data_IF_246478020550
#
_entry.id   IF_246478020550
#
_cell.length_a   1.000
_cell.length_b   1.000
_cell.length_c   1.000
_cell.angle_alpha   90.00
_cell.angle_beta   90.00
_cell.angle_gamma   90.00
#
_symmetry.space_group_name_H-M   'P 1'
#
loop_
_entity.id
_entity.type
_entity.pdbx_description
1 polymer ?
#
# COMPACT_ATOMS: atom_id res chain seq x y z
N UNK A 1 -13.71 -11.85 -26.80
CA UNK A 1 -13.44 -11.85 -27.97
C UNK A 1 -12.02 -11.38 -28.50
N UNK A 2 -11.17 -11.10 -28.89
CA UNK A 2 -9.45 -10.84 -29.66
C UNK A 2 -9.74 -9.59 -30.17
N UNK A 3 -9.64 -8.40 -30.26
CA UNK A 3 -9.90 -7.87 -31.80
C UNK A 3 -9.12 -8.53 -32.70
N UNK A 4 -9.70 -8.39 -33.82
CA UNK A 4 -9.07 -9.29 -34.81
C UNK A 4 -8.93 -10.79 -34.74
N UNK A 5 -9.48 -11.58 -33.95
CA UNK A 5 -8.43 -13.29 -33.72
C UNK A 5 -10.52 -13.73 -33.35
N UNK A 6 -10.39 -14.95 -34.33
CA UNK A 6 -11.65 -15.56 -33.92
C UNK A 6 -11.67 -16.69 -33.26
N UNK A 7 -10.11 -16.97 -32.70
CA UNK A 7 -9.84 -17.81 -31.52
C UNK A 7 -8.62 -17.67 -30.73
N UNK A 8 -8.77 -18.02 -29.41
CA UNK A 8 -7.01 -17.71 -29.12
C UNK A 8 -7.09 -18.91 -27.82
N UNK A 9 -5.79 -19.41 -27.69
CA UNK A 9 -5.23 -20.27 -26.79
C UNK A 9 -3.86 -20.40 -26.06
N UNK A 10 -4.43 -19.79 -24.52
CA UNK A 10 -3.37 -19.90 -23.95
C UNK A 10 -2.53 -21.30 -23.26
N UNK A 11 -1.11 -20.87 -23.56
CA UNK A 11 -0.76 -22.56 -22.98
C UNK A 11 0.54 -22.14 -21.73
N UNK A 12 0.13 -22.52 -20.18
CA UNK A 12 1.77 -22.86 -19.65
C UNK A 12 1.89 -24.18 -19.14
N UNK A 13 2.80 -24.09 -18.81
CA UNK A 13 3.78 -25.82 -18.43
C UNK A 13 2.79 -25.66 -16.88
N UNK A 14 3.06 -27.13 -16.53
CA UNK A 14 2.80 -27.35 -15.36
C UNK A 14 3.51 -27.05 -13.94
N UNK A 15 3.55 -26.30 -13.34
CA UNK A 15 4.33 -25.40 -12.36
C UNK A 15 4.98 -23.99 -12.92
N UNK A 16 4.18 -23.36 -13.79
CA UNK A 16 4.69 -22.12 -13.85
C UNK A 16 3.57 -21.20 -13.06
N UNK A 17 3.36 -21.99 -12.22
CA UNK A 17 2.12 -20.60 -11.01
C UNK A 17 3.45 -19.65 -10.43
N UNK A 18 3.20 -18.75 -10.37
CA UNK A 18 3.97 -17.46 -9.47
C UNK A 18 3.62 -17.32 -8.27
N UNK A 19 4.71 -18.13 -7.37
CA UNK A 19 3.98 -18.32 -5.92
C UNK A 19 3.82 -17.07 -5.09
N UNK A 20 2.26 -16.98 -4.59
CA UNK A 20 1.80 -15.79 -4.22
C UNK A 20 2.53 -15.66 -2.71
N UNK A 21 3.39 -14.94 -2.26
CA UNK A 21 4.54 -14.69 -1.37
C UNK A 21 3.44 -13.90 -0.43
N UNK A 22 2.95 -13.34 -0.08
CA UNK A 22 2.34 -12.21 -0.03
C UNK A 22 0.86 -12.06 0.52
N UNK A 23 0.44 -13.33 0.19
CA UNK A 23 -1.64 -12.90 -0.12
C UNK A 23 -1.95 -12.67 1.27
N UNK A 24 -2.66 -11.85 1.34
CA UNK A 24 -3.98 -11.78 2.53
C UNK A 24 -4.91 -13.29 2.86
N UNK A 25 -4.89 -13.94 3.71
CA UNK A 25 -5.49 -15.11 4.15
C UNK A 25 -6.77 -14.78 3.76
N UNK A 26 -6.93 -16.02 2.68
CA UNK A 26 -8.88 -15.91 1.86
C UNK A 26 -8.43 -14.96 0.95
N UNK A 27 -8.04 -14.58 0.42
CA UNK A 27 -7.52 -14.65 -1.67
C UNK A 27 -6.79 -15.12 -2.09
N UNK A 28 -7.17 -16.46 -2.85
CA UNK A 28 -7.24 -17.57 -3.33
C UNK A 28 -6.25 -17.18 -5.02
N UNK A 29 -5.48 -15.57 -5.22
CA UNK A 29 -5.70 -15.19 -6.57
C UNK A 29 -4.25 -15.95 -7.08
N UNK A 30 -4.20 -16.44 -8.17
CA UNK A 30 -3.35 -17.43 -9.01
C UNK A 30 -2.95 -16.31 -10.13
N UNK A 31 -1.61 -16.46 -10.35
CA UNK A 31 -1.12 -15.98 -11.51
C UNK A 31 -0.23 -17.15 -12.25
N UNK A 32 -0.73 -17.67 -13.36
CA UNK A 32 0.00 -18.62 -14.41
C UNK A 32 0.79 -17.92 -15.71
N UNK A 33 2.52 -17.72 -15.80
CA UNK A 33 2.89 -17.42 -17.05
C UNK A 33 2.68 -18.12 -18.16
N UNK A 34 2.54 -17.88 -19.87
CA UNK A 34 2.58 -18.82 -20.12
C UNK A 34 2.62 -17.55 -21.88
N UNK A 35 1.75 -18.29 -22.80
CA UNK A 35 2.56 -17.99 -24.53
C UNK A 35 0.82 -18.06 -24.64
N UNK A 36 -0.04 -16.86 -25.41
CA UNK A 36 -1.22 -16.56 -25.85
C UNK A 36 -0.55 -16.66 -27.53
N UNK A 37 -1.74 -17.73 -28.22
CA UNK A 37 -1.69 -17.93 -29.18
C UNK A 37 -3.16 -17.16 -30.01
N UNK A 38 -3.32 -16.10 -31.05
CA UNK A 38 -4.59 -15.32 -31.66
C UNK A 38 -4.14 -16.04 -32.90
N UNK A 39 -5.37 -17.10 -33.36
CA UNK A 39 -6.02 -17.23 -35.13
C UNK A 39 -6.68 -16.38 -34.93
N UNK A 40 -6.58 -16.04 -36.65
CA UNK A 40 -7.96 -15.36 -37.55
C UNK A 40 -8.78 -16.40 -38.12
N UNK A 41 -9.53 -15.75 -39.19
CA UNK A 41 -10.97 -16.54 -39.11
C UNK A 41 -10.65 -17.43 -40.11
N UNK A 42 -9.61 -17.77 -40.63
CA UNK A 42 -8.56 -19.07 -41.71
C UNK A 42 -7.93 -19.81 -40.83
N UNK A 43 -7.62 -19.48 -39.43
CA UNK A 43 -6.55 -20.39 -38.82
C UNK A 43 -5.43 -20.16 -38.73
N UNK A 44 -4.78 -18.92 -39.16
CA UNK A 44 -3.48 -18.58 -39.34
C UNK A 44 -3.42 -17.82 -37.94
N UNK A 45 -2.01 -18.12 -37.24
CA UNK A 45 -1.45 -17.68 -36.30
C UNK A 45 -1.18 -16.31 -36.73
N UNK A 46 -1.58 -15.06 -35.92
CA UNK A 46 -1.49 -14.08 -36.29
C UNK A 46 -1.01 -12.98 -35.14
N UNK A 47 -0.79 -13.93 -33.82
CA UNK A 47 0.34 -13.30 -32.55
C UNK A 47 0.30 -14.48 -31.42
N UNK A 48 1.80 -14.61 -31.17
CA UNK A 48 2.80 -15.08 -30.68
C UNK A 48 3.16 -14.31 -29.24
N UNK A 49 3.18 -14.57 -28.02
CA UNK A 49 3.14 -13.19 -27.07
C UNK A 49 3.31 -14.37 -25.45
N UNK A 50 4.08 -13.77 -25.06
CA UNK A 50 4.42 -14.21 -23.68
C UNK A 50 3.05 -13.13 -22.68
N UNK A 51 2.57 -14.33 -22.03
CA UNK A 51 1.59 -13.13 -20.82
C UNK A 51 1.17 -13.83 -19.95
N UNK A 52 0.68 -13.25 -19.01
CA UNK A 52 0.24 -13.55 -17.11
C UNK A 52 -1.67 -13.96 -17.40
N UNK A 53 -1.56 -15.15 -16.73
CA UNK A 53 -2.69 -15.23 -16.79
C UNK A 53 -3.53 -14.97 -14.90
N UNK A 54 -4.05 -14.36 -14.91
CA UNK A 54 -4.51 -13.98 -13.25
C UNK A 54 -6.32 -14.54 -13.14
N UNK A 55 -6.26 -15.29 -11.82
CA UNK A 55 -7.22 -15.47 -11.52
C UNK A 55 -7.26 -14.62 -10.17
N UNK A 56 -8.48 -13.62 -10.51
CA UNK A 56 -8.70 -12.85 -8.78
C UNK A 56 -10.08 -13.26 -8.56
N UNK A 57 -10.10 -13.27 -7.21
CA UNK A 57 -11.32 -13.22 -6.51
C UNK A 57 -12.15 -11.81 -5.70
N UNK A 58 -11.68 -10.54 -6.49
CA UNK A 58 -12.00 -9.41 -6.25
C UNK A 58 -13.50 -9.10 -5.31
N UNK A 59 -13.78 -8.80 -4.61
CA UNK A 59 -15.17 -8.17 -4.25
C UNK A 59 -16.12 -7.48 -4.88
N UNK A 60 -16.77 -7.67 -4.75
CA UNK A 60 -18.09 -6.72 -6.29
C UNK A 60 -18.30 -5.45 -5.96
N UNK A 61 -18.53 -5.27 -4.88
CA UNK A 61 -18.15 -4.10 -3.70
C UNK A 61 -17.19 -3.04 -4.91
N UNK A 62 -15.87 -3.64 -5.37
CA UNK A 62 -15.10 -2.77 -5.59
C UNK A 62 -15.36 -2.76 -7.37
N UNK A 63 -14.74 -1.87 -8.04
CA UNK A 63 -14.70 -1.98 -9.58
C UNK A 63 -13.20 -2.88 -9.87
N UNK A 64 -13.24 -3.11 -11.11
CA UNK A 64 -12.27 -4.27 -11.36
C UNK A 64 -11.31 -3.87 -12.10
N UNK A 65 -10.18 -4.50 -12.03
CA UNK A 65 -9.00 -4.00 -12.21
C UNK A 65 -9.21 -3.40 -13.91
N UNK A 66 -9.52 -3.55 -14.51
CA UNK A 66 -9.99 -3.40 -15.97
C UNK A 66 -10.56 -1.60 -16.02
N UNK A 67 -11.74 -1.43 -15.05
CA UNK A 67 -12.57 -0.52 -14.58
C UNK A 67 -11.63 0.41 -14.30
N UNK A 68 -10.88 0.16 -13.07
CA UNK A 68 -10.03 1.24 -12.59
C UNK A 68 -8.87 1.55 -13.00
N UNK A 69 -8.00 0.42 -14.02
CA UNK A 69 -7.33 1.44 -15.29
C UNK A 69 -7.86 1.91 -16.01
N UNK A 70 -8.93 1.95 -16.62
CA UNK A 70 -9.84 2.87 -17.83
C UNK A 70 -9.90 4.17 -16.80
N UNK A 71 -10.68 4.12 -15.74
CA UNK A 71 -10.54 5.54 -15.27
C UNK A 71 -9.12 6.48 -14.68
N UNK A 72 -8.15 5.74 -14.46
CA UNK A 72 -6.98 6.32 -14.40
C UNK A 72 -6.29 6.63 -15.60
N UNK A 73 -6.57 6.12 -16.75
CA UNK A 73 -6.26 7.08 -17.77
C UNK A 73 -7.15 8.01 -18.31
N UNK A 74 -8.56 7.56 -18.33
CA UNK A 74 -9.39 8.93 -18.31
C UNK A 74 -8.97 10.06 -17.42
N UNK A 75 -8.95 9.73 -16.67
CA UNK A 75 -8.39 11.05 -15.67
C UNK A 75 -6.67 11.47 -15.54
N UNK A 76 -6.13 10.99 -16.45
CA UNK A 76 -4.89 11.62 -16.98
C UNK A 76 -4.43 12.19 -18.47
N UNK A 77 -6.23 12.10 -18.85
CA UNK A 77 -6.14 13.05 -20.45
C UNK A 77 -6.64 14.42 -19.50
N UNK A 78 -6.18 15.29 -20.46
CA UNK A 78 -6.35 16.75 -20.31
C UNK A 78 -5.25 17.38 -19.25
N UNK A 79 -4.45 16.58 -18.36
CA UNK A 79 -3.97 16.91 -17.07
C UNK A 79 -2.59 17.00 -17.93
N UNK A 80 -1.54 18.12 -17.50
CA UNK A 80 -0.13 18.23 -17.43
C UNK A 80 0.42 17.61 -16.69
N UNK A 81 1.75 16.69 -17.20
CA UNK A 81 2.31 16.17 -16.22
C UNK A 81 4.15 16.48 -16.91
N UNK A 82 4.92 15.94 -15.67
CA UNK A 82 6.53 16.46 -16.27
C UNK A 82 7.28 16.19 -17.25
N UNK A 83 7.38 16.95 -18.22
CA UNK A 83 7.93 16.72 -19.25
C UNK A 83 9.10 15.54 -19.45
N UNK A 84 8.93 14.31 -20.11
CA UNK A 84 9.48 12.94 -20.29
C UNK A 84 8.54 11.99 -19.63
N UNK A 85 7.64 12.13 -19.20
CA UNK A 85 6.71 11.20 -18.71
C UNK A 85 5.34 11.34 -19.03
N UNK A 86 4.82 10.08 -19.40
CA UNK A 86 3.55 9.59 -19.86
C UNK A 86 2.78 8.40 -18.46
N UNK A 87 2.19 9.26 -17.81
CA UNK A 87 1.87 8.37 -16.61
C UNK A 87 1.08 7.16 -17.00
N UNK A 88 0.74 7.01 -18.07
CA UNK A 88 0.01 5.35 -18.93
C UNK A 88 0.87 4.87 -19.10
N UNK A 89 2.08 5.19 -19.24
CA UNK A 89 3.35 4.13 -19.12
C UNK A 89 3.61 3.33 -17.88
N UNK A 90 3.06 3.70 -16.81
CA UNK A 90 3.19 3.14 -15.61
C UNK A 90 1.92 1.81 -15.22
N UNK A 91 1.12 2.19 -16.51
CA UNK A 91 -0.55 1.37 -16.36
C UNK A 91 0.05 0.32 -16.63
N UNK A 92 -0.24 -1.13 -16.16
CA UNK A 92 -0.11 -2.35 -16.70
C UNK A 92 -1.25 -1.98 -17.96
N UNK A 93 -1.04 -3.29 -19.09
CA UNK A 93 -2.00 -3.19 -20.26
C UNK A 93 -2.90 -4.76 -19.31
N UNK A 94 -4.52 -4.31 -20.05
CA UNK A 94 -4.88 -5.33 -19.89
C UNK A 94 -5.35 -5.77 -21.42
N UNK A 95 -5.13 -7.38 -21.64
CA UNK A 95 -5.49 -8.01 -23.38
C UNK A 95 -6.89 -8.14 -23.38
N UNK A 96 -7.15 -8.97 -22.50
CA UNK A 96 -8.40 -9.54 -22.19
C UNK A 96 -8.98 -9.83 -20.51
N UNK A 97 -10.55 -9.42 -20.49
CA UNK A 97 -11.05 -9.60 -18.86
C UNK A 97 -11.91 -10.42 -19.38
N UNK A 98 -12.48 -11.79 -18.67
CA UNK A 98 -13.77 -12.56 -18.18
C UNK A 98 -13.88 -13.01 -16.96
N UNK A 99 -15.37 -12.62 -16.86
CA UNK A 99 -15.72 -12.62 -15.73
C UNK A 99 -16.47 -13.97 -15.53
N UNK A 100 -16.65 -14.86 -14.31
CA UNK A 100 -17.54 -15.53 -14.16
C UNK A 100 -18.10 -15.63 -12.86
N UNK A 101 -19.81 -14.77 -13.52
CA UNK A 101 -20.83 -14.59 -12.59
C UNK A 101 -21.44 -15.81 -11.98
N UNK A 102 -21.66 -16.98 -12.61
CA UNK A 102 -22.09 -18.04 -12.29
C UNK A 102 -21.20 -18.97 -10.93
N UNK A 103 -19.97 -18.17 -10.43
CA UNK A 103 -19.03 -18.84 -9.31
C UNK A 103 -19.29 -17.34 -7.94
N UNK A 104 -20.35 -16.53 -8.36
CA UNK A 104 -20.37 -15.37 -7.07
C UNK A 104 -20.57 -16.31 -5.78
N UNK A 105 -20.05 -15.85 -4.56
CA UNK A 105 -19.73 -16.75 -3.75
C UNK A 105 -21.30 -16.25 -2.61
N UNK A 106 -22.30 -15.61 -3.12
CA UNK A 106 -23.62 -15.45 -2.66
C UNK A 106 -24.52 -16.89 -3.09
N UNK A 107 -24.16 -17.20 -4.35
CA UNK A 107 -25.05 -18.62 -4.82
C UNK A 107 -24.56 -19.66 -3.97
N UNK A 108 -22.72 -19.49 -3.67
CA UNK A 108 -22.28 -20.83 -2.75
C UNK A 108 -22.82 -20.79 -1.46
N UNK A 109 -22.80 -19.67 -0.67
CA UNK A 109 -23.53 -19.47 0.77
C UNK A 109 -25.04 -19.71 0.62
N UNK A 110 -25.48 -19.34 -0.37
CA UNK A 110 -27.08 -19.70 -0.08
C UNK A 110 -27.38 -21.22 -0.54
N UNK A 111 -26.61 -21.94 -1.07
CA UNK A 111 -26.51 -23.34 -1.12
C UNK A 111 -26.47 -24.27 0.04
N UNK A 112 -25.17 -23.84 1.41
CA UNK A 112 -24.48 -24.31 1.98
C UNK A 112 -24.99 -24.26 2.95
N UNK A 113 -25.43 -22.94 3.56
CA UNK A 113 -25.81 -22.51 5.16
C UNK A 113 -27.35 -22.81 4.90
N UNK A 114 -27.93 -23.26 5.73
CA UNK A 114 -29.40 -23.10 6.51
C UNK A 114 -30.06 -21.49 5.74
N UNK A 115 -31.72 -21.59 5.84
CA UNK A 115 -31.88 -20.46 4.97
C UNK A 115 -31.65 -19.44 6.38
N UNK A 116 -32.44 -19.44 7.37
CA UNK A 116 -32.20 -18.84 9.21
C UNK A 116 -30.99 -18.13 9.22
N UNK A 117 -29.72 -18.86 8.65
CA UNK A 117 -28.08 -18.73 8.93
C UNK A 117 -28.11 -17.43 7.79
N UNK A 118 -28.74 -17.86 6.85
CA UNK A 118 -28.76 -17.71 5.43
C UNK A 118 -28.87 -15.93 5.64
N UNK A 119 -30.33 -15.83 6.31
CA UNK A 119 -30.93 -14.46 6.63
C UNK A 119 -30.44 -13.59 7.85
N UNK A 120 -29.27 -14.44 8.72
CA UNK A 120 -29.22 -13.40 9.53
C UNK A 120 -27.97 -13.07 9.46
N UNK A 121 -27.27 -13.85 8.33
CA UNK A 121 -25.67 -13.42 7.97
C UNK A 121 -25.44 -12.28 6.96
N UNK A 122 -26.95 -12.47 6.45
CA UNK A 122 -27.20 -11.05 5.46
C UNK A 122 -27.38 -10.18 6.01
N UNK A 123 -27.68 -10.12 7.04
CA UNK A 123 -28.60 -8.70 7.50
C UNK A 123 -27.29 -8.30 8.77
N UNK A 124 -27.09 -8.99 9.34
CA UNK A 124 -25.82 -8.55 10.65
C UNK A 124 -23.97 -9.27 10.35
N UNK A 125 -23.95 -9.34 9.11
CA UNK A 125 -22.56 -9.21 8.47
C UNK A 125 -22.38 -9.20 7.04
N UNK A 126 -22.71 -8.39 5.97
CA UNK A 126 -22.75 -8.97 4.82
C UNK A 126 -21.55 -8.93 4.66
N UNK A 127 -21.01 -10.58 4.27
CA UNK A 127 -19.67 -10.31 3.82
C UNK A 127 -19.59 -10.26 1.68
N UNK A 128 -18.76 -9.40 2.23
CA UNK A 128 -17.71 -8.88 0.34
C UNK A 128 -18.33 -10.05 -0.22
N UNK A 129 -19.45 -10.10 -1.47
CA UNK A 129 -19.78 -10.80 -2.23
C UNK A 129 -18.37 -11.06 -2.93
N UNK A 130 -18.17 -12.07 -3.48
CA UNK A 130 -16.54 -12.06 -4.29
C UNK A 130 -17.24 -13.08 -6.05
N UNK A 131 -16.37 -12.84 -6.64
CA UNK A 131 -16.47 -13.30 -8.09
C UNK A 131 -15.39 -13.57 -8.49
N UNK A 132 -14.85 -14.44 -9.27
CA UNK A 132 -13.83 -15.09 -10.29
C UNK A 132 -13.70 -13.89 -11.67
N UNK A 133 -12.64 -13.65 -11.71
CA UNK A 133 -12.38 -12.95 -12.95
C UNK A 133 -11.07 -13.31 -13.17
N UNK A 134 -11.10 -13.92 -14.54
CA UNK A 134 -9.40 -14.02 -15.47
C UNK A 134 -9.17 -12.81 -16.19
N UNK A 135 -7.93 -12.59 -16.08
CA UNK A 135 -7.31 -11.19 -16.39
C UNK A 135 -6.09 -11.75 -17.22
N UNK A 136 -5.90 -11.37 -18.51
CA UNK A 136 -5.12 -11.57 -19.08
C UNK A 136 -4.27 -10.17 -19.62
N UNK A 137 -3.13 -10.08 -19.47
CA UNK A 137 -2.30 -9.40 -19.45
C UNK A 137 -0.52 -9.59 -19.85
N UNK A 138 0.48 -8.32 -20.57
CA UNK A 138 1.62 -9.43 -20.83
C UNK A 138 2.39 -9.50 -19.83
N UNK A 139 3.39 -10.24 -20.30
CA UNK A 139 4.46 -10.62 -18.86
C UNK A 139 5.11 -9.50 -18.45
N UNK A 140 5.03 -9.11 -17.48
CA UNK A 140 6.34 -8.40 -16.55
C UNK A 140 7.04 -8.91 -15.58
N UNK A 141 8.13 -8.85 -15.32
CA UNK A 141 9.19 -8.93 -14.79
C UNK A 141 9.30 -7.79 -13.24
N UNK A 142 9.22 -8.90 -11.74
CA UNK A 142 9.32 -8.18 -10.68
C UNK A 142 10.44 -7.30 -10.73
N UNK A 143 10.45 -6.15 -10.50
CA UNK A 143 11.85 -5.19 -10.50
C UNK A 143 12.94 -5.63 -9.50
N UNK A 144 12.90 -6.54 -8.65
CA UNK A 144 14.04 -7.12 -7.70
C UNK A 144 14.49 -7.91 -8.76
N UNK A 145 14.13 -8.89 -9.69
CA UNK A 145 14.07 -9.39 -10.28
C UNK A 145 15.18 -9.01 -11.64
N UNK A 146 15.03 -7.43 -11.92
CA UNK A 146 15.78 -6.93 -12.76
C UNK A 146 17.08 -6.70 -12.69
N UNK A 147 18.56 -7.03 -13.37
CA UNK A 147 19.76 -6.66 -12.76
C UNK A 147 20.15 -4.94 -12.99
N UNK A 148 20.95 -5.20 -11.85
CA UNK A 148 21.95 -4.26 -11.46
C UNK A 148 22.04 -2.83 -11.48
N UNK A 149 22.08 -2.16 -10.36
CA UNK A 149 21.57 -0.45 -9.91
C UNK A 149 20.04 0.16 -11.05
N UNK A 150 20.00 -0.60 -11.56
CA UNK A 150 18.07 -0.25 -11.97
C UNK A 150 17.30 -0.52 -11.21
N UNK A 151 17.33 -1.07 -10.08
CA UNK A 151 16.34 -0.68 -9.16
C UNK A 151 15.87 0.67 -8.77
N UNK A 152 16.56 1.32 -8.17
CA UNK A 152 16.71 2.88 -7.55
C UNK A 152 16.09 3.89 -8.92
N UNK A 153 16.70 4.15 -9.98
CA UNK A 153 16.61 4.71 -11.13
C UNK A 153 14.89 3.76 -11.67
N UNK A 154 14.33 3.10 -11.29
CA UNK A 154 13.25 2.56 -11.53
C UNK A 154 12.17 2.99 -10.26
N UNK A 155 12.33 3.04 -9.26
CA UNK A 155 11.87 3.11 -8.08
C UNK A 155 10.94 4.70 -7.94
N UNK A 156 11.67 5.44 -8.88
CA UNK A 156 11.62 7.09 -8.62
C UNK A 156 10.24 7.09 -9.67
N UNK A 157 11.08 6.78 -10.90
CA UNK A 157 9.60 6.72 -12.00
C UNK A 157 7.91 6.11 -11.26
N UNK A 158 8.27 4.78 -10.71
CA UNK A 158 7.31 4.37 -10.36
C UNK A 158 6.40 5.09 -9.08
N UNK A 159 7.52 5.64 -8.30
CA UNK A 159 6.81 6.33 -7.08
C UNK A 159 5.90 7.77 -7.60
N UNK A 160 6.73 8.40 -8.76
CA UNK A 160 6.02 9.30 -9.37
C UNK A 160 4.64 9.08 -10.41
N UNK A 161 4.86 7.88 -10.69
CA UNK A 161 3.43 7.64 -11.61
C UNK A 161 2.46 7.02 -10.57
N UNK A 162 2.83 6.78 -9.19
CA UNK A 162 1.67 6.64 -8.71
C UNK A 162 0.95 7.52 -7.86
N UNK A 163 2.45 8.71 -7.31
CA UNK A 163 1.45 10.31 -7.07
C UNK A 163 0.54 10.77 -8.60
N UNK A 164 0.88 10.34 -9.64
CA UNK A 164 0.16 10.70 -10.62
C UNK A 164 -1.30 10.24 -10.68
N UNK A 165 -1.50 8.93 -10.04
CA UNK A 165 -2.49 8.08 -9.79
C UNK A 165 -3.28 8.66 -8.69
N UNK A 166 -2.77 9.10 -7.83
CA UNK A 166 -3.44 9.86 -6.58
C UNK A 166 -4.01 11.09 -6.88
N UNK A 167 -3.21 11.94 -7.86
CA UNK A 167 -3.51 12.75 -8.28
C UNK A 167 -5.17 13.21 -9.40
N UNK A 168 -5.18 12.06 -9.93
CA UNK A 168 -6.32 11.48 -10.63
C UNK A 168 -7.54 10.92 -9.67
N UNK A 169 -7.18 10.72 -8.08
CA UNK A 169 -8.48 10.15 -7.18
C UNK A 169 -8.39 9.11 -7.74
N UNK A 170 -7.34 8.15 -7.89
CA UNK A 170 -7.48 6.63 -7.81
C UNK A 170 -6.11 6.39 -6.68
N UNK A 171 -6.58 5.55 -5.56
CA UNK A 171 -5.43 5.24 -4.56
C UNK A 171 -5.12 3.48 -5.05
N UNK A 172 -3.65 2.79 -5.25
CA UNK A 172 -3.30 1.90 -5.56
C UNK A 172 -3.79 0.73 -4.47
N UNK A 173 -3.54 1.18 -3.30
CA UNK A 173 -4.12 0.48 -2.07
C UNK A 173 -2.83 -0.86 -1.76
N UNK A 174 -2.12 -1.56 -2.71
CA UNK A 174 -1.21 -2.80 -2.59
C UNK A 174 0.38 -2.63 -3.12
N UNK A 175 0.58 -1.61 -2.62
CA UNK A 175 2.24 -1.70 -2.82
C UNK A 175 3.59 -2.45 -2.14
N UNK A 176 3.64 -3.11 -3.33
CA UNK A 176 4.33 -4.36 -2.58
C UNK A 176 5.46 -4.73 -3.86
N UNK A 177 6.47 -5.84 -3.18
CA UNK A 177 7.80 -6.34 -4.14
C UNK A 177 7.25 -6.52 -5.45
N UNK A 178 5.92 -7.38 -4.68
CA UNK A 178 5.29 -8.41 -6.10
C UNK A 178 4.39 -7.40 -7.05
N UNK A 179 3.85 -5.64 -6.84
CA UNK A 179 3.34 -5.24 -7.31
C UNK A 179 3.96 -4.27 -8.09
N UNK A 180 5.08 -3.91 -7.92
CA UNK A 180 6.32 -3.09 -8.85
C UNK A 180 6.92 -4.11 -10.15
N UNK A 181 6.28 -3.93 -11.24
CA UNK A 181 7.13 -4.92 -12.30
C UNK A 181 7.86 -3.98 -13.09
N UNK A 182 8.62 -4.55 -14.07
CA UNK A 182 9.13 -4.17 -15.78
C UNK A 182 8.36 -4.90 -16.89
N UNK A 183 8.27 -3.89 -17.71
CA UNK A 183 8.43 -4.56 -19.07
C UNK A 183 9.52 -4.38 -19.64
N UNK A 184 10.39 -5.94 -19.68
CA UNK A 184 11.60 -5.82 -20.34
C UNK A 184 11.75 -5.77 -21.86
N UNK A 185 10.42 -5.69 -22.07
CA UNK A 185 10.51 -5.38 -23.63
C UNK A 185 10.42 -4.24 -24.19
N UNK A 186 9.05 -2.97 -23.66
CA UNK A 186 9.43 -1.90 -23.46
C UNK A 186 10.13 -1.01 -22.73
N UNK A 187 10.79 -1.53 -22.37
CA UNK A 187 11.82 -0.97 -20.67
C UNK A 187 11.10 0.09 -20.42
N UNK A 188 9.92 -0.33 -19.90
CA UNK A 188 9.02 0.67 -19.07
C UNK A 188 8.35 0.07 -17.25
N UNK A 189 8.67 0.95 -16.61
CA UNK A 189 8.46 0.46 -15.42
C UNK A 189 6.85 0.16 -15.61
N UNK A 190 5.84 -0.36 -14.72
CA UNK A 190 4.83 -1.16 -14.31
C UNK A 190 4.29 -1.44 -13.10
N UNK A 191 3.36 -0.22 -11.83
CA UNK A 191 2.92 -0.67 -11.46
C UNK A 191 1.46 -1.95 -11.66
N UNK A 192 1.24 -3.06 -11.30
CA UNK A 192 0.33 -4.05 -11.46
C UNK A 192 -0.62 -4.15 -10.40
N UNK A 193 -1.48 -5.43 -10.16
CA UNK A 193 -2.59 -5.56 -9.44
C UNK A 193 -3.45 -4.70 -8.62
N UNK A 194 -4.28 -3.65 -9.61
CA UNK A 194 -5.30 -3.57 -9.25
C UNK A 194 -6.38 -3.61 -8.26
N UNK A 195 -6.50 -5.16 -7.90
CA UNK A 195 -7.73 -5.43 -7.48
C UNK A 195 -8.03 -4.92 -5.97
N UNK A 196 -7.25 -3.87 -4.97
CA UNK A 196 -7.46 -3.24 -3.58
C UNK A 196 -7.40 -2.30 -4.26
N UNK A 197 -7.25 -1.51 -5.53
CA UNK A 197 -7.48 -0.11 -5.49
C UNK A 197 -8.61 0.03 -5.15
N UNK A 198 -8.73 1.76 -4.69
CA UNK A 198 -10.28 2.22 -4.37
C UNK A 198 -9.86 4.08 -5.45
N UNK A 199 -11.22 3.97 -6.07
CA UNK A 199 -11.46 5.49 -6.46
C UNK A 199 -12.29 6.30 -5.61
N UNK A 200 -11.70 7.01 -5.45
CA UNK A 200 -12.03 8.24 -4.40
C UNK A 200 -13.64 8.86 -4.52
N UNK A 201 -13.94 8.76 -5.67
CA UNK A 201 -15.67 9.28 -5.97
C UNK A 201 -16.64 7.33 -5.96
N UNK A 202 -16.21 6.25 -5.55
CA UNK A 202 -16.89 5.49 -4.53
C UNK A 202 -17.01 5.56 -3.43
N UNK A 203 -17.77 4.67 -3.06
CA UNK A 203 -17.95 4.62 -1.79
C UNK A 203 -16.64 3.51 -1.40
N UNK A 204 -16.21 3.32 -0.27
CA UNK A 204 -15.45 2.57 0.41
C UNK A 204 -15.88 1.08 0.47
N UNK A 205 -15.26 -0.10 -0.17
CA UNK A 205 -15.56 -1.20 0.00
C UNK A 205 -16.43 -1.83 1.53
N UNK A 206 -17.70 -2.76 1.36
CA UNK A 206 -17.81 -3.24 2.87
C UNK A 206 -16.70 -4.41 3.73
N UNK A 207 -16.27 -3.45 4.27
CA UNK A 207 -15.51 -4.18 5.19
C UNK A 207 -14.11 -3.61 6.15
N UNK A 208 -12.83 -3.68 5.96
CA UNK A 208 -11.87 -3.31 6.54
C UNK A 208 -11.37 -2.79 5.35
N UNK A 209 -11.57 -1.13 5.34
CA UNK A 209 -10.64 -0.06 4.02
C UNK A 209 -9.56 -0.20 3.85
N UNK A 210 -8.34 -0.49 4.67
CA UNK A 210 -7.29 -0.49 4.86
C UNK A 210 -6.77 -2.04 4.57
N UNK A 211 -6.62 -2.52 3.06
CA UNK A 211 -6.17 -3.60 2.78
C UNK A 211 -4.96 -3.18 1.92
N UNK A 212 -4.02 -4.54 1.92
CA UNK A 212 -3.11 -4.37 0.95
C UNK A 212 -1.70 -5.47 1.58
N UNK A 213 -0.68 -5.71 1.38
CA UNK A 213 0.27 -6.61 1.96
C UNK A 213 0.86 -6.01 3.09
N UNK A 214 0.71 -6.89 4.28
CA UNK A 214 0.74 -6.48 5.61
C UNK A 214 2.41 -6.13 5.83
N UNK A 215 3.04 -7.00 5.28
CA UNK A 215 4.71 -6.70 5.48
C UNK A 215 5.53 -5.61 5.41
N UNK A 216 4.64 -4.74 4.26
CA UNK A 216 5.09 -3.48 3.73
C UNK A 216 3.81 -2.30 3.67
N UNK A 217 2.91 -2.41 4.22
CA UNK A 217 1.64 -1.55 4.72
C UNK A 217 2.25 -0.75 5.80
N UNK A 218 1.95 0.81 5.44
CA UNK A 218 2.25 1.81 6.49
C UNK A 218 1.83 1.47 7.80
N UNK A 219 3.01 1.79 9.39
CA UNK A 219 2.51 1.34 10.30
C UNK A 219 1.37 1.46 10.99
N UNK A 220 0.71 2.95 10.83
CA UNK A 220 -0.74 3.64 11.14
C UNK A 220 -1.81 2.45 10.54
N UNK A 221 -1.10 2.37 9.57
CA UNK A 221 -2.30 1.02 9.06
C UNK A 221 -2.60 0.04 9.31
N UNK A 222 -1.51 -0.65 10.97
CA UNK A 222 -0.83 -1.72 10.86
C UNK A 222 -1.86 -2.08 12.26
N UNK A 223 -3.06 -0.92 12.15
CA UNK A 223 -3.69 -0.35 14.34
C UNK A 223 -5.00 -1.16 14.10
N UNK A 224 -5.59 -1.32 15.23
CA UNK A 224 -7.10 -2.00 15.42
C UNK A 224 -7.65 -0.74 14.54
N UNK A 225 -7.95 0.05 14.91
CA UNK A 225 -8.70 1.69 14.10
C UNK A 225 -8.89 1.66 12.78
N UNK A 226 -7.71 1.30 12.38
CA UNK A 226 -7.14 1.00 11.36
C UNK A 226 -7.97 -0.12 10.82
N UNK A 227 -7.52 -1.17 10.94
CA UNK A 227 -8.31 -2.45 10.10
C UNK A 227 -9.91 -2.00 10.53
N UNK A 228 -10.34 -1.32 11.26
CA UNK A 228 -11.90 -1.16 11.59
C UNK A 228 -12.38 0.03 10.25
N UNK A 229 -11.10 1.12 9.97
CA UNK A 229 -11.61 1.36 8.75
C UNK A 229 -11.62 2.83 9.51
N UNK A 230 -11.34 3.42 10.87
CA UNK A 230 -11.31 4.09 11.03
C UNK A 230 -10.08 5.49 10.67
N UNK A 231 -9.16 4.75 10.17
CA UNK A 231 -8.27 5.57 10.04
C UNK A 231 -8.16 6.03 8.23
N UNK A 232 -8.24 6.77 8.03
CA UNK A 232 -8.22 6.89 6.04
C UNK A 232 -6.78 6.52 5.82
N UNK A 233 -6.89 6.18 4.44
CA UNK A 233 -5.62 6.05 3.74
C UNK A 233 -5.07 7.26 3.03
N UNK A 234 -3.92 8.06 2.97
CA UNK A 234 -3.03 8.77 2.80
C UNK A 234 -2.06 8.59 2.07
N UNK A 235 -1.57 9.54 0.78
CA UNK A 235 -0.61 9.11 -0.09
C UNK A 235 0.63 8.68 0.79
N UNK A 236 1.11 9.28 1.66
CA UNK A 236 2.16 9.23 3.01
C UNK A 236 2.08 7.69 2.94
N UNK A 237 1.22 6.35 3.66
CA UNK A 237 1.22 5.87 3.95
C UNK A 237 1.47 5.06 2.44
N UNK A 238 1.49 4.66 1.39
CA UNK A 238 1.39 4.37 0.17
C UNK A 238 3.46 4.22 0.18
N UNK A 239 3.69 5.92 -0.02
CA UNK A 239 4.64 6.30 -0.09
C UNK A 239 5.95 4.86 1.08
N UNK A 240 5.38 5.08 2.12
CA UNK A 240 6.20 4.82 3.47
C UNK A 240 5.96 3.36 2.64
N UNK A 241 5.30 2.93 2.03
CA UNK A 241 5.33 1.00 1.68
C UNK A 241 6.46 0.96 0.56
N UNK A 242 6.20 2.12 -0.24
CA UNK A 242 7.25 2.05 -0.87
C UNK A 242 9.00 1.72 -0.47
N UNK A 243 9.38 2.55 0.57
CA UNK A 243 10.52 2.80 1.13
C UNK A 243 10.68 1.46 1.97
N UNK A 244 9.66 0.73 2.47
CA UNK A 244 9.69 -0.62 2.70
C UNK A 244 9.95 -1.98 2.15
N UNK A 245 9.24 -1.55 0.75
CA UNK A 245 9.57 -2.19 -0.29
C UNK A 245 11.07 -1.97 -0.95
N UNK A 246 11.56 -0.80 -0.68
CA UNK A 246 13.16 -0.55 -1.34
C UNK A 246 14.09 -1.09 -0.20
N UNK A 247 13.85 -1.08 1.10
CA UNK A 247 14.61 -1.83 2.47
C UNK A 247 15.19 -3.48 1.73
N UNK A 248 13.75 -4.05 1.38
CA UNK A 248 13.14 -5.36 1.40
C UNK A 248 14.22 -6.03 0.36
N UNK A 249 14.26 -4.83 -0.94
CA UNK A 249 14.55 -5.54 -2.34
C UNK A 249 16.17 -5.32 -2.30
N UNK A 250 16.55 -4.59 -0.96
CA UNK A 250 17.97 -4.16 -1.27
C UNK A 250 18.69 -5.09 -0.35
N UNK A 251 17.93 -5.87 1.02
CA UNK A 251 18.55 -7.04 1.79
C UNK A 251 18.13 -8.36 1.00
N UNK A 252 17.43 -8.46 0.23
CA UNK A 252 17.03 -9.36 -0.20
C UNK A 252 17.48 -10.11 -1.72
N UNK A 253 17.83 -9.01 -2.88
CA UNK A 253 18.43 -9.34 -4.03
C UNK A 253 19.47 -8.81 -4.37
N UNK A 254 20.05 -9.34 -4.84
CA UNK A 254 21.63 -9.49 -5.62
C UNK A 254 21.67 -9.56 -7.07
N UNK A 255 21.92 -8.74 -8.07
CA UNK A 255 21.69 -8.84 -9.53
C UNK A 255 20.84 -9.66 -9.67
N UNK A 256 19.58 -9.14 -9.58
CA UNK A 256 18.14 -9.99 -10.05
C UNK A 256 17.92 -11.03 -9.68
N UNK A 257 18.99 -11.64 -8.37
CA UNK A 257 18.45 -12.88 -8.07
C UNK A 257 18.40 -12.55 -6.19
N UNK A 258 17.12 -13.40 -5.62
CA UNK A 258 17.16 -13.84 -4.55
C UNK A 258 18.28 -14.40 -3.68
N UNK A 259 18.87 -13.86 -2.98
CA UNK A 259 20.14 -13.90 -1.76
C UNK A 259 19.83 -15.39 -0.89
N UNK A 260 20.95 -16.36 -0.88
CA UNK A 260 20.77 -17.60 -0.33
C UNK A 260 20.50 -16.75 1.45
N UNK A 261 19.85 -17.37 2.06
CA UNK A 261 18.95 -17.36 3.63
C UNK A 261 18.63 -15.75 3.12
N UNK A 262 17.47 -15.41 2.79
CA UNK A 262 16.91 -13.90 2.34
C UNK A 262 16.88 -13.24 3.92
N UNK A 263 17.55 -12.07 4.41
CA UNK A 263 16.97 -11.75 5.41
C UNK A 263 15.25 -10.79 5.44
N UNK A 264 15.18 -10.15 6.63
CA UNK A 264 13.43 -9.71 7.04
C UNK A 264 12.41 -10.84 6.35
N UNK A 265 12.74 -11.83 6.20
CA UNK A 265 11.60 -12.77 6.26
C UNK A 265 10.51 -12.70 7.34
N UNK A 266 11.06 -12.02 8.72
CA UNK A 266 10.38 -11.85 9.81
C UNK A 266 9.63 -10.95 10.23
N UNK A 267 9.43 -10.31 8.74
CA UNK A 267 8.44 -9.11 8.43
C UNK A 267 7.16 -9.54 8.09
N UNK A 268 7.22 -10.89 7.06
CA UNK A 268 6.32 -11.61 6.73
C UNK A 268 5.71 -12.09 8.19
N UNK A 269 4.31 -11.58 8.68
CA UNK A 269 3.47 -12.24 9.69
C UNK A 269 2.14 -12.54 9.77
N UNK A 270 1.54 -13.34 10.43
CA UNK A 270 -0.03 -13.51 10.15
C UNK A 270 -0.73 -12.97 10.98
N UNK A 271 0.02 -12.35 11.88
CA UNK A 271 -0.89 -11.07 12.77
C UNK A 271 -0.50 -9.31 12.10
N UNK A 272 -1.05 -8.05 11.83
CA UNK A 272 -0.54 -7.11 11.48
C UNK A 272 0.17 -6.37 12.34
N UNK A 273 -0.28 -6.87 13.58
CA UNK A 273 0.69 -5.70 14.67
C UNK A 273 2.27 -6.22 14.54
N UNK A 274 2.32 -7.67 14.40
CA UNK A 274 3.66 -8.68 14.17
C UNK A 274 4.53 -8.19 13.62
N UNK A 275 4.04 -7.96 12.30
CA UNK A 275 4.19 -7.22 10.83
C UNK A 275 4.89 -5.94 11.15
N UNK A 276 4.14 -5.06 11.97
CA UNK A 276 4.24 -3.87 12.48
C UNK A 276 5.22 -3.64 13.27
N UNK A 277 5.71 -4.18 14.36
CA UNK A 277 6.74 -4.71 14.89
C UNK A 277 8.17 -5.00 14.68
N UNK A 278 7.97 -5.81 13.94
CA UNK A 278 9.21 -7.00 13.02
C UNK A 278 10.24 -5.30 11.91
N UNK A 279 9.10 -4.72 11.33
CA UNK A 279 9.19 -4.03 10.54
C UNK A 279 10.12 -2.74 11.17
N UNK A 280 9.37 -2.00 12.50
CA UNK A 280 9.44 -0.96 12.85
C UNK A 280 10.68 -1.02 13.71
N UNK A 281 11.56 -2.86 14.56
CA UNK A 281 12.60 -2.95 14.63
C UNK A 281 13.39 -2.85 13.48
N UNK A 282 13.57 -3.34 12.70
CA UNK A 282 14.15 -3.24 11.47
C UNK A 282 14.64 -1.60 11.08
N UNK A 283 13.96 -0.70 10.87
CA UNK A 283 14.13 0.32 10.96
C UNK A 283 14.82 1.35 12.27
N UNK A 284 14.14 0.91 13.37
CA UNK A 284 14.98 1.52 14.76
C UNK A 284 16.60 1.24 14.65
N UNK A 285 17.03 -0.15 13.63
CA UNK A 285 18.19 -0.17 13.96
C UNK A 285 19.38 0.47 12.39
N UNK A 286 18.45 0.55 11.93
CA UNK A 286 18.72 1.11 10.64
C UNK A 286 18.98 2.80 11.21
N UNK A 287 18.07 3.36 11.48
CA UNK A 287 18.39 4.97 12.13
C UNK A 287 18.89 5.09 12.86
N UNK A 288 19.59 4.30 13.93
CA UNK A 288 20.87 3.68 15.08
C UNK A 288 21.97 3.54 14.61
N UNK A 289 22.34 3.46 13.23
CA UNK A 289 23.51 2.92 12.52
C UNK A 289 23.78 1.23 13.19
N UNK A 290 22.58 0.45 13.86
CA UNK A 290 23.54 -0.92 14.24
C UNK A 290 23.17 -1.92 13.05
N UNK A 291 22.11 -1.71 12.14
CA UNK A 291 22.37 -2.44 10.74
C UNK A 291 22.94 -1.68 9.60
N UNK A 292 23.86 -2.87 9.47
CA UNK A 292 24.91 -1.95 8.10
C UNK A 292 24.33 -2.39 6.80
N UNK A 293 24.50 -1.43 5.83
CA UNK A 293 23.84 -2.17 4.42
C UNK A 293 24.24 -3.46 3.87
N UNK A 294 23.90 -3.96 2.98
CA UNK A 294 24.33 -4.76 2.09
C UNK A 294 26.10 -5.06 1.51
N UNK A 295 26.49 -5.25 1.89
CA UNK A 295 28.20 -5.25 1.12
C UNK A 295 28.18 -5.19 -0.22
N UNK A 296 27.49 -5.58 -0.92
CA UNK A 296 27.24 -5.31 -2.24
C UNK A 296 26.50 -3.50 -2.72
N UNK A 297 25.87 -3.15 -1.79
CA UNK A 297 25.21 -1.66 -1.88
C UNK A 297 26.52 -0.81 -1.78
N UNK A 298 26.50 0.25 -2.49
CA UNK A 298 27.60 1.42 -2.23
C UNK A 298 27.43 1.70 -0.97
N UNK A 299 28.54 1.86 0.04
CA UNK A 299 28.00 3.30 1.26
C UNK A 299 27.25 4.13 0.61
N UNK A 300 27.64 5.13 -0.18
CA UNK A 300 27.25 6.30 -0.66
C UNK A 300 25.18 6.21 -0.68
N UNK A 301 24.66 4.96 -1.60
CA UNK A 301 23.21 4.49 -1.76
C UNK A 301 22.56 4.31 -0.64
N UNK A 302 23.62 3.26 0.06
CA UNK A 302 22.97 2.96 1.82
C UNK A 302 22.80 4.03 3.05
N UNK A 303 23.75 4.86 2.90
CA UNK A 303 23.28 6.15 3.28
C UNK A 303 22.16 6.70 3.36
N UNK A 304 21.74 7.38 2.18
CA UNK A 304 20.77 7.53 1.84
C UNK A 304 19.44 6.86 1.81
N UNK A 305 19.52 6.10 1.66
CA UNK A 305 18.10 5.02 2.27
C UNK A 305 18.02 4.66 3.69
N UNK A 306 18.98 4.67 4.81
CA UNK A 306 18.75 4.87 5.88
C UNK A 306 18.52 6.21 6.34
N UNK A 307 19.00 7.40 5.78
CA UNK A 307 17.88 8.65 5.55
C UNK A 307 16.89 8.88 5.57
N UNK A 308 16.45 8.18 4.78
CA UNK A 308 15.21 8.27 4.35
C UNK A 308 14.44 7.41 5.59
N UNK A 309 14.57 6.58 5.99
CA UNK A 309 14.11 5.40 7.06
C UNK A 309 14.33 6.37 8.32
N UNK A 310 15.15 7.02 8.57
CA UNK A 310 15.51 7.61 9.75
C UNK A 310 14.22 9.22 9.60
N UNK A 311 14.35 9.67 8.01
CA UNK A 311 13.15 10.61 8.07
C UNK A 311 11.81 10.32 8.68
N UNK A 312 11.51 9.28 7.99
CA UNK A 312 9.90 8.78 8.28
C UNK A 312 10.16 8.33 9.63
N UNK A 313 11.29 8.00 10.49
CA UNK A 313 10.76 7.47 11.86
C UNK A 313 10.62 8.52 12.52
N UNK A 314 11.49 9.60 12.32
CA UNK A 314 11.48 10.56 13.14
C UNK A 314 9.89 11.53 12.75
N UNK A 315 9.45 11.68 11.47
CA UNK A 315 7.80 11.73 11.12
C UNK A 315 7.09 10.96 12.48
N UNK A 316 6.94 10.01 12.21
CA UNK A 316 6.02 9.18 12.76
C UNK A 316 5.97 9.41 14.43
N UNK A 317 7.45 9.38 14.92
CA UNK A 317 7.52 9.33 16.32
C UNK A 317 7.10 10.52 16.62
N UNK A 318 7.09 12.16 15.73
CA UNK A 318 6.51 13.24 16.20
C UNK A 318 4.69 12.83 16.60
N UNK A 319 4.33 12.22 15.66
CA UNK A 319 2.91 12.31 15.46
C UNK A 319 2.49 11.51 16.34
N UNK A 320 2.98 10.51 16.54
CA UNK A 320 2.69 9.64 17.79
C UNK A 320 3.00 10.40 19.12
N UNK A 321 4.05 11.15 19.39
CA UNK A 321 4.46 11.84 20.31
C UNK A 321 3.26 13.06 20.82
N UNK A 322 2.80 13.69 19.85
CA UNK A 322 1.95 14.45 19.64
C UNK A 322 0.39 14.11 20.23
N UNK A 323 -0.34 12.43 19.23
CA UNK A 323 -1.50 12.33 19.72
C UNK A 323 -1.34 11.57 20.90
N UNK A 324 -0.56 11.09 21.58
CA UNK A 324 -0.30 10.83 23.17
C UNK A 324 -0.29 11.97 23.64
N UNK A 325 0.10 12.95 23.55
CA UNK A 325 -0.14 14.63 24.50
C UNK A 325 -1.67 14.76 24.59
N UNK A 326 -2.23 14.49 23.27
CA UNK A 326 -3.17 14.97 22.90
C UNK A 326 -4.47 14.41 24.04
N UNK A 327 -4.21 13.11 23.97
CA UNK A 327 -4.95 11.60 24.62
C UNK A 327 -4.50 11.83 26.19
N UNK A 328 -3.87 12.14 26.52
CA UNK A 328 -3.24 12.46 27.89
C UNK A 328 -4.25 13.93 28.24
N UNK A 329 -4.33 14.95 27.39
CA UNK A 329 -4.99 16.53 27.86
C UNK A 329 -6.12 16.21 27.86
N UNK A 330 -6.75 15.55 26.96
CA UNK A 330 -8.25 15.13 27.26
C UNK A 330 -8.64 14.41 28.28
N UNK A 331 -7.77 12.99 28.38
CA UNK A 331 -7.60 12.28 29.39
C UNK A 331 -7.85 13.21 30.90
N UNK A 332 -7.19 13.96 31.15
CA UNK A 332 -6.95 15.09 32.43
C UNK A 332 -8.16 15.95 32.22
N UNK A 333 -8.70 16.92 31.54
CA UNK A 333 -9.79 17.50 31.36
C UNK A 333 -11.05 16.77 31.84
N UNK A 334 -10.96 15.38 31.55
CA UNK A 334 -11.91 14.60 31.46
C UNK A 334 -12.71 14.57 33.06
N UNK A 335 -11.57 14.25 33.77
CA UNK A 335 -10.75 13.98 35.39
C UNK A 335 -11.05 14.96 36.12
N UNK A 336 -10.56 15.95 35.70
CA UNK A 336 -11.08 17.57 36.23
C UNK A 336 -12.91 17.77 36.11
N UNK A 337 -13.67 17.88 34.92
CA UNK A 337 -14.91 17.90 34.67
C UNK A 337 -15.62 16.95 35.84
N UNK A 338 -15.28 15.53 36.08
CA UNK A 338 -15.79 14.67 36.79
C UNK A 338 -15.64 15.01 38.60
N UNK A 339 -14.25 15.37 38.84
CA UNK A 339 -14.10 16.23 40.08
C UNK A 339 -14.82 17.21 40.43
N UNK A 340 -14.74 18.13 39.60
CA UNK A 340 -16.36 19.38 39.35
C UNK A 340 -17.76 19.02 39.64
N UNK A 341 -18.05 17.84 39.30
CA UNK A 341 -19.45 17.48 39.32
C UNK A 341 -19.89 16.58 40.79
N UNK A 342 -18.66 15.68 41.06
CA UNK A 342 -18.79 14.81 42.58
C UNK A 342 -18.60 15.68 43.71
N UNK A 343 -19.49 16.74 43.59
CA UNK A 343 -19.52 17.39 45.41
C UNK A 343 -21.17 16.57 45.48
N UNK A 344 -20.97 15.90 45.70
CA UNK A 344 -22.25 15.40 46.09
C UNK A 344 -22.16 13.88 46.83
N UNK A 345 -22.65 14.06 48.78
CA UNK A 345 -21.46 12.95 49.56
C UNK A 345 -21.81 11.47 49.04
N UNK A 346 -20.75 10.76 48.89
CA UNK A 346 -20.49 9.39 48.65
C UNK A 346 -19.12 8.44 49.74
N UNK A 347 -20.19 7.94 50.89
CA UNK A 347 -19.60 6.65 51.62
C UNK A 347 -18.39 5.75 51.65
N UNK A 348 -17.58 5.23 52.31
CA UNK A 348 -15.85 4.81 51.58
C UNK A 348 -16.98 3.52 51.88
N UNK A 349 -17.15 2.73 51.11
CA UNK A 349 -17.08 1.18 51.16
C UNK A 349 -17.09 0.55 49.71
N UNK A 350 -16.61 0.49 49.25
CA UNK A 350 -16.20 -0.33 47.86
C UNK A 350 -15.18 -0.72 47.08
N UNK A 351 -14.82 -1.89 47.21
CA UNK A 351 -13.48 -2.46 46.29
C UNK A 351 -13.80 -2.35 45.32
N UNK A 352 -12.39 -2.36 44.67
CA UNK A 352 -12.69 -1.95 43.20
C UNK A 352 -10.92 -2.20 42.92
N UNK A 353 -11.10 -3.56 41.72
CA UNK A 353 -9.50 -4.27 41.37
C UNK A 353 -9.08 -3.34 40.35
N UNK A 354 -7.79 -3.81 40.86
CA UNK A 354 -6.16 -2.95 40.30
C UNK A 354 -6.38 -3.23 38.86
N UNK A 355 -6.28 -2.52 38.19
CA UNK A 355 -5.78 -1.98 37.06
C UNK A 355 -4.22 -1.29 37.05
N UNK A 356 -3.48 -1.48 36.09
CA UNK A 356 -2.43 -1.02 35.92
C UNK A 356 -2.63 0.68 35.95
N UNK A 357 -2.28 1.13 36.85
CA UNK A 357 -1.70 2.77 36.99
C UNK A 357 -0.63 2.87 36.20
N UNK A 358 -0.85 3.98 35.02
CA UNK A 358 0.14 4.46 34.33
C UNK A 358 0.23 5.60 35.01
N UNK A 359 1.71 5.75 35.58
CA UNK A 359 1.57 6.78 36.51
C UNK A 359 1.84 8.57 35.51
N UNK A 360 0.82 9.27 35.39
CA UNK A 360 0.49 10.55 34.93
C UNK A 360 0.88 11.28 35.28
N UNK A 361 2.44 12.38 35.56
CA UNK A 361 2.80 13.25 36.34
C UNK A 361 1.79 14.56 35.93
N UNK A 362 1.47 15.52 36.62
CA UNK A 362 0.83 17.01 36.56
C UNK A 362 1.66 18.01 35.55
N UNK A 363 1.34 18.73 34.94
CA UNK A 363 2.54 19.60 34.24
C UNK A 363 2.61 21.36 35.06
N UNK A 364 3.79 21.79 34.90
CA UNK A 364 4.48 22.60 34.64
C UNK A 364 3.32 24.06 33.66
N UNK A 365 3.24 25.20 34.97
CA UNK A 365 3.01 26.42 34.31
C UNK A 365 3.67 26.62 32.73
N UNK A 366 3.30 26.58 31.63
CA UNK A 366 4.11 26.93 30.17
C UNK A 366 3.41 25.96 29.53
N UNK A 367 2.71 24.80 29.37
CA UNK A 367 2.58 24.21 27.86
C UNK A 367 1.22 25.00 26.69
N UNK A 368 1.57 23.81 25.99
CA UNK A 368 0.73 24.70 24.83
C UNK A 368 -0.59 24.26 25.10
N UNK A 369 -1.60 24.53 24.81
CA UNK A 369 -2.81 24.80 24.59
C UNK A 369 -3.59 23.39 23.64
N UNK A 370 -4.64 22.69 24.31
CA UNK A 370 -4.95 21.40 23.13
C UNK A 370 -5.29 21.86 21.81
N UNK A 371 -5.76 22.62 21.69
CA UNK A 371 -5.76 23.39 20.48
C UNK A 371 -5.09 23.79 19.63
N UNK A 372 -3.88 24.44 20.45
CA UNK A 372 -2.42 24.25 20.01
C UNK A 372 -1.46 23.13 19.20
N UNK A 373 -2.00 22.47 20.26
CA UNK A 373 -1.19 20.59 19.89
C UNK A 373 -1.84 19.97 19.00
N UNK A 374 -3.22 20.09 18.77
CA UNK A 374 -4.31 19.67 18.01
C UNK A 374 -3.70 20.09 16.29
N UNK A 375 -3.60 21.46 16.26
CA UNK A 375 -3.23 22.44 15.08
C UNK A 375 -1.73 21.74 14.83
N UNK A 376 -0.68 21.85 15.31
CA UNK A 376 0.63 21.32 15.29
C UNK A 376 0.27 19.37 14.38
N UNK A 377 -0.52 18.65 15.10
CA UNK A 377 -0.63 17.38 14.57
C UNK A 377 -1.43 17.62 13.39
N UNK A 378 -2.11 18.55 12.78
CA UNK A 378 -2.97 18.98 11.79
C UNK A 378 -1.98 19.51 10.83
N UNK A 379 -0.90 19.72 10.95
CA UNK A 379 0.33 20.59 10.26
C UNK A 379 0.78 19.10 9.29
N UNK A 380 1.16 17.90 10.21
CA UNK A 380 1.26 16.62 10.08
C UNK A 380 1.12 16.02 8.92
N UNK A 381 1.29 16.44 7.88
CA UNK A 381 0.14 16.07 6.24
C UNK A 381 1.27 15.48 5.69
N UNK A 382 0.80 14.67 4.17
CA UNK A 382 1.89 14.17 3.27
C UNK A 382 3.17 14.87 3.34
N UNK A 383 2.32 16.33 2.47
CA UNK A 383 4.00 17.22 2.09
C UNK A 383 4.67 17.36 3.16
N UNK A 384 4.84 17.43 4.57
CA UNK A 384 5.67 17.93 5.23
C UNK A 384 6.28 16.48 5.76
N UNK A 385 4.99 15.11 5.12
CA UNK A 385 6.14 13.60 5.46
C UNK A 385 7.39 13.83 3.99
N UNK A 386 7.37 14.08 3.12
CA UNK A 386 7.87 14.38 2.05
C UNK A 386 8.85 15.27 2.38
N UNK A 387 8.75 16.49 2.70
CA UNK A 387 9.91 16.94 3.18
C UNK A 387 10.48 16.89 4.24
N UNK A 388 10.43 16.00 5.28
CA UNK A 388 11.30 15.23 6.05
C UNK A 388 11.90 14.06 5.73
N UNK A 389 11.28 13.13 4.76
CA UNK A 389 12.07 12.74 3.93
C UNK A 389 13.09 13.00 3.28
N UNK A 390 12.52 13.80 2.02
CA UNK A 390 13.24 14.67 1.04
C UNK A 390 14.65 15.70 1.14
N UNK A 391 14.47 15.91 2.71
CA UNK A 391 15.71 17.15 3.23
C UNK A 391 16.68 15.83 3.23
N UNK A 392 15.90 14.78 4.61
CA UNK A 392 17.00 13.42 4.61
C UNK A 392 17.53 12.46 3.06
N UNK A 393 16.98 12.97 2.01
CA UNK A 393 17.11 12.54 0.62
C UNK A 393 18.25 13.51 -0.27
N UNK A 394 19.88 13.38 0.74
CA UNK A 394 21.03 13.95 -0.29
C UNK A 394 20.97 12.95 -1.80
N UNK A 395 20.05 12.49 -2.09
CA UNK A 395 20.11 11.09 -2.94
C UNK A 395 19.82 11.79 -4.23
N UNK A 396 20.16 13.29 -5.04
CA UNK A 396 20.32 13.81 -5.87
C UNK A 396 21.68 15.24 -5.71
N UNK A 397 22.52 14.60 -5.77
CA UNK A 397 23.79 15.56 -5.65
C UNK A 397 23.23 16.80 -6.23
N UNK A 398 23.94 18.19 -5.73
CA UNK A 398 23.77 19.18 -7.09
C UNK A 398 24.33 19.45 -8.45
N UNK A 399 25.12 18.50 -8.54
CA UNK A 399 25.87 17.95 -9.83
C UNK A 399 24.71 17.39 -10.74
N UNK A 400 23.35 17.32 -9.85
CA UNK A 400 22.81 15.77 -10.84
C UNK A 400 21.20 16.51 -11.06
N UNK A 401 20.94 17.21 -12.10
CA UNK A 401 19.58 17.40 -12.31
C UNK A 401 18.35 16.71 -11.66
N UNK A 402 18.43 15.57 -12.09
CA UNK A 402 17.41 15.03 -11.63
C UNK A 402 16.40 14.98 -10.38
N UNK A 403 17.08 15.01 -9.06
CA UNK A 403 16.54 14.99 -8.04
C UNK A 403 15.91 15.86 -7.93
N UNK A 404 16.19 17.46 -7.66
CA UNK A 404 15.38 18.60 -7.31
C UNK A 404 13.91 18.82 -8.22
N UNK A 405 14.39 18.16 -9.48
CA UNK A 405 13.19 17.69 -10.51
C UNK A 405 12.20 16.60 -10.28
N UNK A 406 12.96 15.21 -9.86
CA UNK A 406 11.80 14.40 -9.47
C UNK A 406 11.20 15.00 -7.83
N UNK A 407 11.52 15.74 -6.54
CA UNK A 407 11.24 15.87 -5.61
C UNK A 407 10.08 17.52 -5.81
N UNK A 408 10.13 17.91 -7.00
CA UNK A 408 9.39 19.18 -7.51
C UNK A 408 8.11 18.55 -8.14
N UNK A 409 8.52 17.41 -8.78
CA UNK A 409 7.32 16.97 -9.81
C UNK A 409 6.52 16.16 -8.78
N UNK A 410 7.02 15.40 -7.86
CA UNK A 410 6.15 14.48 -7.17
C UNK A 410 5.57 16.03 -6.33
N UNK A 411 6.05 16.63 -5.62
CA UNK A 411 5.23 17.80 -4.67
C UNK A 411 4.10 18.52 -5.59
N UNK A 412 4.06 18.58 -6.72
CA UNK A 412 2.99 19.26 -7.68
C UNK A 412 2.23 18.17 -7.96
N UNK A 413 2.28 17.24 -8.02
CA UNK A 413 0.79 16.49 -7.99
C UNK A 413 0.34 15.73 -6.29
N UNK A 414 0.89 16.45 -5.61
CA UNK A 414 0.70 16.05 -4.29
C UNK A 414 -0.01 17.07 -3.51
N UNK A 415 0.46 18.53 -4.22
CA UNK A 415 -0.22 19.71 -3.14
C UNK A 415 -1.46 19.67 -3.44
N UNK A 416 -2.03 19.07 -4.33
CA UNK A 416 -3.37 19.21 -4.84
C UNK A 416 -4.37 17.77 -4.46
N UNK A 417 -3.60 16.97 -3.62
CA UNK A 417 -4.42 16.27 -3.22
C UNK A 417 -5.23 16.58 -1.36
N UNK A 418 -6.44 16.45 -1.74
CA UNK A 418 -6.96 16.86 -0.56
C UNK A 418 -7.43 15.89 0.66
N UNK A 419 -6.30 15.95 1.56
CA UNK A 419 -6.42 14.93 2.37
C UNK A 419 -7.01 15.42 3.90
N UNK A 420 -7.93 14.03 4.30
CA UNK A 420 -8.67 14.58 5.29
C UNK A 420 -7.73 14.86 6.56
N UNK A 421 -8.18 15.66 7.58
CA UNK A 421 -6.94 16.31 8.53
C UNK A 421 -6.51 15.01 9.07
N UNK A 422 -5.51 14.93 9.85
CA UNK A 422 -4.95 13.94 10.54
C UNK A 422 -6.23 13.94 11.88
N UNK A 423 -6.63 12.22 12.00
CA UNK A 423 -7.73 11.89 13.13
C UNK A 423 -7.27 11.90 14.49
#
# INVERSE_FOLDING_TARGET
MFPGGKSAIFKCKKGDEVPTRFGLNGRSTGVKRGKLFVYDEKGKLTVEREVALKLSWGEMSRLRESAILEKARKGFKGKAFPKGYDPQEFLPEIIAEQVFDEFDTRIRRKAILHDSDYKAYELERPLARRRPVLVLMPKYEPISTVTKLLHFVKFGPLSLGHAMLWSVGVEHGDISEGNLMYDEENKKPKLCDYDLSHSKDQPRPSGHSNTGTWAFMAMELLSQDAMDGLVPRLYRHDFESFIAVLVWVVFRYRDGKLVPDPPLEDWVQNQYDMCAAKRKRTFDHISNRSLAGPAWLSPALWSIIAQAVTGLQNYIGACQSLAKQIDWMEHDAANEANEGSTKGDVDPTGDGGLGEMVDYKKPNAGQPSLASVKEELEGYNTLLFLDKVFESLKLFSPSNSYGPRFVASLRTHIEGLQEPPVS
#
